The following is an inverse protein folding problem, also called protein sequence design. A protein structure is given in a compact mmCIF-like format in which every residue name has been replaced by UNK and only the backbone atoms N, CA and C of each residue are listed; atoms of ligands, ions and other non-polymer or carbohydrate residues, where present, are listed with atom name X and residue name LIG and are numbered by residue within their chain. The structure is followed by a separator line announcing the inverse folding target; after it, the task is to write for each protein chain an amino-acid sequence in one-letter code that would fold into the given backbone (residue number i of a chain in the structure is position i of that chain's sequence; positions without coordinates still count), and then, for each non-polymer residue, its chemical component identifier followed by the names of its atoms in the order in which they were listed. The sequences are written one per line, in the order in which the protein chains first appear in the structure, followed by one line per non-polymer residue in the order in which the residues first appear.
data_IF_981246106435
#
_entry.id   IF_981246106435
#
_cell.length_a   1.000
_cell.length_b   1.000
_cell.length_c   1.000
_cell.angle_alpha   90.00
_cell.angle_beta   90.00
_cell.angle_gamma   90.00
#
_symmetry.space_group_name_H-M   'P 1'
#
loop_
_entity.id
_entity.type
_entity.pdbx_description
1 polymer ?
#
# COMPACT_ATOMS: atom_id res chain seq x y z
N UNK A 1 19.23 -21.37 -11.15
CA UNK A 1 18.01 -22.10 -10.13
C UNK A 1 17.51 -20.88 -9.28
N UNK A 2 16.35 -21.07 -9.46
CA UNK A 2 15.61 -19.69 -8.84
C UNK A 2 15.51 -20.16 -6.96
N UNK A 3 16.23 -19.00 -6.14
CA UNK A 3 16.16 -19.72 -5.13
C UNK A 3 14.85 -18.74 -4.14
N UNK A 4 13.81 -20.35 -4.06
CA UNK A 4 12.29 -19.35 -3.92
C UNK A 4 12.51 -20.00 -1.83
N UNK A 5 13.87 -20.42 -1.14
CA UNK A 5 13.46 -20.70 0.17
C UNK A 5 14.50 -19.29 0.62
N UNK A 6 14.80 -18.07 -0.11
CA UNK A 6 15.58 -16.56 0.57
C UNK A 6 14.13 -16.05 0.94
N UNK A 7 13.45 -15.93 2.10
CA UNK A 7 12.48 -15.24 2.97
C UNK A 7 12.94 -13.74 2.80
N UNK A 8 13.64 -13.19 2.69
CA UNK A 8 14.20 -11.90 2.06
C UNK A 8 14.23 -11.28 1.16
N UNK A 9 14.03 -12.35 0.14
CA UNK A 9 13.98 -11.77 -1.36
C UNK A 9 12.41 -11.57 -1.81
N UNK A 10 11.82 -12.62 -1.06
CA UNK A 10 10.22 -12.82 -1.65
C UNK A 10 9.17 -11.62 -0.77
N UNK A 11 9.48 -11.60 0.70
CA UNK A 11 8.25 -11.21 1.42
C UNK A 11 8.79 -9.64 2.13
N UNK A 12 7.87 -8.85 2.25
CA UNK A 12 8.44 -7.36 2.38
C UNK A 12 8.28 -7.32 4.19
N UNK A 13 7.51 -8.15 5.07
CA UNK A 13 7.67 -8.20 6.42
C UNK A 13 8.93 -9.04 6.89
N UNK A 14 9.96 -8.06 7.79
CA UNK A 14 10.99 -8.10 8.03
C UNK A 14 10.91 -8.37 9.75
N UNK A 15 9.96 -8.89 10.34
CA UNK A 15 9.83 -9.02 11.35
C UNK A 15 10.69 -10.60 11.83
N UNK A 16 10.83 -11.16 11.19
CA UNK A 16 10.95 -12.69 11.47
C UNK A 16 12.42 -12.62 11.79
N UNK A 17 13.42 -12.00 12.17
CA UNK A 17 14.83 -12.64 12.21
C UNK A 17 15.36 -11.17 13.43
N UNK A 18 16.27 -11.48 14.20
CA UNK A 18 16.53 -10.74 15.02
C UNK A 18 17.81 -10.03 14.09
N UNK A 19 18.27 -8.64 14.32
CA UNK A 19 19.08 -7.67 13.09
C UNK A 19 18.65 -7.56 11.91
N UNK A 20 17.36 -7.92 11.28
CA UNK A 20 16.87 -7.71 9.85
C UNK A 20 16.88 -6.13 9.69
N UNK A 21 17.27 -5.29 8.70
CA UNK A 21 17.56 -4.27 8.14
C UNK A 21 16.37 -4.02 7.80
N UNK A 22 15.43 -3.45 8.37
CA UNK A 22 14.86 -2.56 7.60
C UNK A 22 14.56 -1.40 6.43
N UNK A 23 13.82 -2.03 5.27
CA UNK A 23 14.35 -0.89 4.09
C UNK A 23 13.41 -0.48 4.19
N UNK A 24 13.41 1.16 4.79
CA UNK A 24 12.31 2.43 4.81
C UNK A 24 13.09 3.19 3.84
N UNK A 25 12.17 4.63 3.11
CA UNK A 25 12.03 5.28 2.17
C UNK A 25 11.14 5.88 2.59
N UNK A 26 11.27 7.29 2.73
CA UNK A 26 10.47 8.37 2.88
C UNK A 26 9.51 8.67 1.09
N UNK A 27 8.45 9.14 1.58
CA UNK A 27 7.32 9.23 0.29
C UNK A 27 7.61 10.22 -0.74
N UNK A 28 8.97 11.85 -0.04
CA UNK A 28 9.34 12.44 -0.98
C UNK A 28 10.78 11.88 -1.90
N UNK A 29 11.51 11.29 -1.03
CA UNK A 29 12.57 10.14 -1.65
C UNK A 29 12.44 9.11 -2.79
N UNK A 30 11.13 8.66 -2.46
CA UNK A 30 10.56 7.54 -3.13
C UNK A 30 10.29 8.21 -4.36
N UNK A 31 9.50 9.20 -4.28
CA UNK A 31 8.71 9.86 -5.48
C UNK A 31 10.09 10.19 -6.37
N UNK A 32 10.81 11.13 -5.87
CA UNK A 32 12.30 11.45 -6.67
C UNK A 32 13.08 9.98 -7.40
N UNK A 33 12.97 9.31 -6.24
CA UNK A 33 13.38 8.39 -7.07
C UNK A 33 13.38 7.19 -8.35
N UNK A 34 11.69 7.01 -7.69
CA UNK A 34 10.98 6.27 -8.89
C UNK A 34 10.82 7.02 -10.11
N UNK A 35 10.81 8.42 -10.23
CA UNK A 35 10.55 9.32 -11.32
C UNK A 35 11.62 9.89 -12.01
N UNK A 36 12.72 9.19 -11.92
CA UNK A 36 14.43 8.60 -12.53
C UNK A 36 14.35 7.59 -13.12
N UNK A 37 14.19 6.59 -12.25
CA UNK A 37 14.34 5.57 -12.71
C UNK A 37 13.18 4.44 -13.86
N UNK A 38 11.89 5.56 -13.72
CA UNK A 38 11.00 4.80 -14.71
C UNK A 38 10.38 5.78 -15.60
N UNK A 39 9.82 5.27 -16.87
CA UNK A 39 9.33 6.09 -17.89
C UNK A 39 7.80 6.17 -17.38
N UNK A 40 6.87 6.10 -16.35
CA UNK A 40 6.06 6.74 -15.81
C UNK A 40 6.44 7.49 -14.16
N UNK A 41 5.81 8.83 -14.24
CA UNK A 41 5.58 9.26 -13.42
C UNK A 41 5.11 9.10 -12.23
N UNK A 42 4.93 8.79 -11.01
CA UNK A 42 4.81 8.58 -9.60
C UNK A 42 3.15 9.32 -9.59
N UNK A 43 2.57 10.41 -9.90
CA UNK A 43 1.52 10.92 -9.77
C UNK A 43 -0.01 10.14 -10.86
N UNK A 44 0.68 9.70 -11.91
CA UNK A 44 -0.04 8.60 -12.51
C UNK A 44 -0.60 7.48 -12.38
N UNK A 45 0.28 6.87 -11.34
CA UNK A 45 0.26 5.26 -10.59
C UNK A 45 -0.33 5.90 -8.99
N UNK A 46 -0.28 6.55 -8.60
CA UNK A 46 -1.22 7.87 -7.38
C UNK A 46 -2.64 7.78 -7.91
N UNK A 47 -2.92 7.93 -8.88
CA UNK A 47 -4.17 8.25 -9.51
C UNK A 47 -4.86 6.76 -9.83
N UNK A 48 -4.06 6.04 -10.20
CA UNK A 48 -4.66 4.45 -9.99
C UNK A 48 -4.55 4.15 -9.10
N UNK A 49 -3.70 4.19 -7.51
CA UNK A 49 -4.29 3.77 -6.27
C UNK A 49 -5.18 3.89 -6.17
N UNK A 50 -5.50 5.85 -5.99
CA UNK A 50 -7.17 6.37 -5.45
C UNK A 50 -8.14 5.52 -6.62
N UNK A 51 -8.13 5.25 -7.59
CA UNK A 51 -9.11 4.74 -8.02
C UNK A 51 -9.34 3.07 -7.49
N UNK A 52 -8.39 2.43 -7.46
CA UNK A 52 -8.70 0.99 -6.66
C UNK A 52 -9.16 0.77 -5.65
N UNK A 53 -8.73 1.88 -4.43
CA UNK A 53 -9.29 2.12 -3.33
C UNK A 53 -10.72 2.67 -3.43
N UNK A 54 -11.16 3.70 -4.20
CA UNK A 54 -12.43 4.18 -4.26
C UNK A 54 -13.21 2.91 -5.09
N UNK A 55 -13.05 1.96 -5.77
CA UNK A 55 -13.65 0.69 -6.12
C UNK A 55 -13.92 -0.25 -5.34
N UNK A 56 -12.80 -0.55 -4.49
CA UNK A 56 -12.87 -1.48 -3.03
C UNK A 56 -13.62 -1.08 -2.44
N UNK A 57 -13.90 0.15 -1.74
CA UNK A 57 -13.94 0.89 -0.96
C UNK A 57 -16.12 0.92 -1.56
N UNK A 58 -16.09 1.06 -2.39
CA UNK A 58 -17.84 1.59 -2.83
C UNK A 58 -18.42 -0.22 -3.71
N UNK A 59 -17.43 -1.16 -3.79
CA UNK A 59 -18.23 -2.18 -3.76
C UNK A 59 -18.08 -2.97 -2.60
N UNK A 60 -17.29 -2.35 -1.18
CA UNK A 60 -18.09 -3.13 0.21
C UNK A 60 -18.81 -2.41 0.76
N UNK A 61 -19.65 -1.40 -0.18
CA UNK A 61 -20.96 -0.82 0.56
C UNK A 61 -22.34 -0.60 -0.33
N UNK A 62 -21.91 -2.06 -1.13
CA UNK A 62 -23.13 -2.12 -2.77
C UNK A 62 -24.73 -2.16 -1.49
N UNK A 63 -24.42 -3.76 -0.87
CA UNK A 63 -25.49 -4.26 -0.08
C UNK A 63 -25.99 -3.64 1.54
N UNK A 64 -26.55 -3.64 1.97
CA UNK A 64 -26.99 -3.50 3.53
C UNK A 64 -26.44 -4.09 4.00
N UNK A 65 -26.36 -3.65 5.36
CA UNK A 65 -26.14 -4.08 6.81
C UNK A 65 -27.12 -5.66 6.76
N UNK A 66 -26.47 -7.20 7.49
CA UNK A 66 -24.91 -7.18 8.02
C UNK A 66 -24.02 -7.48 6.60
N UNK A 67 -24.56 -8.11 5.40
CA UNK A 67 -23.59 -7.94 4.82
C UNK A 67 -22.42 -7.31 3.98
N UNK A 68 -22.41 -6.06 4.14
CA UNK A 68 -21.23 -4.41 3.75
C UNK A 68 -21.57 -4.10 4.69
N UNK A 69 -20.35 -3.12 4.34
CA UNK A 69 -20.13 -1.70 5.44
C UNK A 69 -21.40 -1.00 5.29
N UNK A 70 -21.81 -0.57 6.15
CA UNK A 70 -23.08 0.19 6.52
C UNK A 70 -22.57 1.50 6.56
N UNK A 71 -23.48 2.53 6.53
CA UNK A 71 -23.47 3.77 6.41
C UNK A 71 -23.31 4.45 8.07
N UNK A 72 -22.89 5.00 8.98
CA UNK A 72 -23.38 5.25 10.36
C UNK A 72 -22.56 7.06 10.10
N UNK A 73 -23.70 7.87 10.53
CA UNK A 73 -22.93 9.57 10.35
C UNK A 73 -22.05 9.86 11.75
N UNK A 74 -22.22 8.91 13.02
CA UNK A 74 -21.63 8.91 14.16
C UNK A 74 -20.41 8.01 14.41
N UNK A 75 -19.68 7.19 13.18
CA UNK A 75 -19.00 6.82 13.13
C UNK A 75 -17.71 7.07 11.76
N UNK A 76 -16.89 6.65 12.11
CA UNK A 76 -15.61 6.64 11.26
C UNK A 76 -14.90 5.20 11.23
N UNK A 77 -14.31 4.94 10.01
CA UNK A 77 -13.63 3.71 10.29
C UNK A 77 -12.12 4.19 9.46
N UNK A 78 -10.25 3.66 9.63
CA UNK A 78 -9.66 3.62 9.11
C UNK A 78 -8.67 2.56 8.77
N UNK A 79 -8.50 2.66 7.76
CA UNK A 79 -7.86 1.83 7.07
C UNK A 79 -6.58 1.78 6.05
N UNK A 80 -5.78 1.17 6.22
CA UNK A 80 -4.32 1.00 5.62
C UNK A 80 -4.26 -0.44 4.83
N UNK A 81 -3.41 0.29 3.34
CA UNK A 81 -4.05 -0.42 2.14
C UNK A 81 -2.36 -0.70 1.64
N UNK A 82 -2.38 -2.23 1.92
CA UNK A 82 -0.88 -2.46 1.52
C UNK A 82 -1.14 -2.96 0.18
N UNK A 83 -0.10 -2.63 -0.86
CA UNK A 83 -0.07 -2.99 -2.06
C UNK A 83 1.80 -2.75 -2.45
N UNK A 84 1.59 -3.68 -3.81
CA UNK A 84 2.64 -3.94 -4.76
C UNK A 84 2.62 -3.23 -5.85
N UNK A 85 3.83 -3.20 -6.84
CA UNK A 85 3.88 -2.08 -7.85
C UNK A 85 4.45 -3.16 -8.70
N UNK A 86 4.04 -3.81 -9.67
CA UNK A 86 4.29 -4.73 -10.93
C UNK A 86 4.84 -4.30 -11.89
N UNK A 87 5.80 -4.24 -12.70
CA UNK A 87 5.79 -3.68 -13.70
C UNK A 87 5.28 -4.63 -14.67
N UNK A 88 4.78 -4.69 -15.81
CA UNK A 88 4.18 -4.99 -16.63
C UNK A 88 5.25 -5.57 -18.13
N UNK A 89 5.35 -7.03 -18.89
CA UNK A 89 6.56 -7.44 -19.21
C UNK A 89 6.17 -7.05 -20.58
N UNK A 90 4.71 -6.81 -21.06
CA UNK A 90 4.31 -6.34 -22.50
C UNK A 90 4.13 -5.11 -22.42
N UNK A 91 4.69 -4.02 -21.67
CA UNK A 91 3.85 -2.67 -22.49
C UNK A 91 4.79 -2.07 -21.22
N UNK A 92 5.69 -2.34 -20.52
CA UNK A 92 6.54 -1.78 -19.55
C UNK A 92 5.47 -0.65 -18.10
N UNK A 93 4.66 -0.84 -18.40
CA UNK A 93 3.54 -0.41 -17.51
C UNK A 93 3.24 -0.57 -15.80
N UNK A 94 3.45 0.17 -15.15
CA UNK A 94 3.37 0.19 -13.57
C UNK A 94 2.15 -0.25 -13.31
N UNK A 95 1.70 -1.82 -12.92
CA UNK A 95 0.28 -1.72 -12.28
C UNK A 95 0.56 -1.86 -10.85
N UNK A 96 -0.54 -1.08 -9.83
CA UNK A 96 -0.58 -1.47 -8.31
C UNK A 96 -1.18 -2.75 -8.40
N UNK A 97 -0.98 -3.29 -7.48
CA UNK A 97 -1.45 -4.87 -6.93
C UNK A 97 -2.19 -4.65 -5.45
N UNK A 98 -2.94 -4.62 -5.12
CA UNK A 98 -3.74 -4.84 -3.73
C UNK A 98 -2.84 -6.13 -2.83
N UNK A 99 -2.56 -6.54 -1.71
CA UNK A 99 -2.25 -6.97 -0.94
C UNK A 99 -3.34 -7.69 -0.14
N UNK A 100 -3.94 -5.98 0.99
CA UNK A 100 -4.42 -6.31 1.99
C UNK A 100 -5.50 -5.03 1.93
N UNK A 101 -6.36 -5.01 2.93
CA UNK A 101 -6.70 -3.97 3.87
C UNK A 101 -6.94 -3.74 5.43
N UNK A 102 -6.25 -3.42 6.18
CA UNK A 102 -6.37 -3.69 7.21
C UNK A 102 -7.25 -2.62 7.83
N UNK A 103 -7.85 -3.19 8.77
CA UNK A 103 -9.18 -2.12 9.93
C UNK A 103 -8.24 -2.12 10.61
N UNK A 104 -7.88 -0.18 11.03
CA UNK A 104 -7.94 -0.35 12.62
C UNK A 104 -6.34 -0.18 12.55
N UNK A 105 -5.49 0.22 11.67
CA UNK A 105 -4.16 0.16 11.36
C UNK A 105 -3.24 0.82 12.47
N UNK A 106 -1.72 0.24 12.45
CA UNK A 106 -0.71 0.56 13.58
C UNK A 106 -0.47 1.82 13.01
N UNK A 107 -0.64 2.50 13.24
CA UNK A 107 0.19 4.15 12.65
C UNK A 107 1.43 4.65 13.59
N UNK A 108 2.24 3.88 14.16
CA UNK A 108 3.47 4.32 14.74
C UNK A 108 4.06 4.82 14.33
N UNK A 109 4.24 3.96 13.08
CA UNK A 109 5.95 3.93 12.48
C UNK A 109 5.42 5.98 11.45
N UNK A 110 4.32 5.86 10.75
CA UNK A 110 4.33 7.12 10.28
C UNK A 110 4.30 8.35 11.65
N UNK A 111 3.89 7.77 12.49
CA UNK A 111 3.44 9.63 13.64
C UNK A 111 5.61 9.75 13.77
N UNK A 112 6.10 8.36 13.56
CA UNK A 112 7.67 8.98 14.24
C UNK A 112 8.31 9.41 12.98
N UNK A 113 7.85 9.01 11.66
CA UNK A 113 8.59 9.75 10.36
C UNK A 113 7.81 10.76 9.90
N UNK A 114 6.55 11.13 10.31
CA UNK A 114 5.82 12.56 9.74
C UNK A 114 5.74 13.22 10.85
N UNK A 115 5.98 14.83 11.33
CA UNK A 115 5.92 15.51 12.46
C UNK A 115 4.33 15.82 12.15
N UNK A 116 3.30 16.05 11.11
CA UNK A 116 2.44 16.95 11.05
C UNK A 116 1.62 15.41 10.86
N UNK A 117 1.52 14.06 11.04
CA UNK A 117 0.41 12.77 10.76
C UNK A 117 -0.12 12.57 12.33
N UNK A 118 -1.06 13.10 12.90
CA UNK A 118 -1.53 12.28 13.62
C UNK A 118 -2.73 11.91 13.70
N UNK A 119 -2.82 10.45 14.26
CA UNK A 119 -4.33 9.38 14.40
C UNK A 119 -4.84 9.29 15.77
#
# INVERSE_FOLDING_TARGET
MKEFDDHETYFTVMDYRVNTYIRQIDCETFITIFNEQHGEIWLSIEQRIFELCRKIFYSATVEEPPFDIGSCLSSRASYATDLILELKHNNNKIQPKLLEINFAPNCQHACTSYSTFYY
#
